data_IF_122444843344
#
_entry.id   IF_122444843344
#
_cell.length_a   1.000
_cell.length_b   1.000
_cell.length_c   1.000
_cell.angle_alpha   90.00
_cell.angle_beta   90.00
_cell.angle_gamma   90.00
#
_symmetry.space_group_name_H-M   'P 1'
#
loop_
_entity.id
_entity.type
_entity.pdbx_description
1 polymer ?
#
# COMPACT_ATOMS: atom_id res chain seq x y z
N UNK A 1 -4.29 -34.57 -58.42
CA UNK A 1 -4.82 -33.51 -57.79
C UNK A 1 -6.09 -33.68 -58.86
N UNK A 2 -7.37 -33.21 -57.49
CA UNK A 2 -8.59 -33.22 -57.78
C UNK A 2 -8.76 -31.79 -57.91
N UNK A 3 -9.58 -30.80 -59.03
CA UNK A 3 -10.03 -30.10 -59.13
C UNK A 3 -11.62 -30.09 -59.21
N UNK A 4 -12.23 -29.50 -58.58
CA UNK A 4 -13.50 -29.74 -58.16
C UNK A 4 -14.38 -28.62 -58.34
N UNK A 5 -15.28 -28.45 -59.84
CA UNK A 5 -15.66 -27.16 -60.40
C UNK A 5 -17.52 -27.13 -59.80
N UNK A 6 -17.30 -26.42 -58.30
CA UNK A 6 -18.21 -26.07 -57.76
C UNK A 6 -18.81 -24.80 -58.50
N UNK A 7 -19.93 -24.75 -59.15
CA UNK A 7 -20.85 -23.66 -59.36
C UNK A 7 -21.19 -23.40 -58.25
N UNK A 8 -21.22 -21.30 -57.66
CA UNK A 8 -21.70 -20.76 -56.89
C UNK A 8 -22.84 -20.07 -56.77
N UNK A 9 -24.13 -20.23 -56.78
CA UNK A 9 -24.98 -19.06 -56.77
C UNK A 9 -25.22 -17.82 -56.30
N UNK A 10 -25.43 -17.18 -56.93
CA UNK A 10 -25.55 -15.72 -56.36
C UNK A 10 -27.31 -15.74 -55.47
N UNK A 11 -26.89 -15.32 -54.20
CA UNK A 11 -27.64 -15.47 -53.33
C UNK A 11 -27.53 -15.86 -51.80
N UNK A 12 -26.51 -16.31 -51.56
CA UNK A 12 -26.36 -17.24 -49.70
C UNK A 12 -25.15 -16.23 -49.53
N UNK A 13 -25.28 -15.03 -48.94
CA UNK A 13 -24.86 -13.62 -48.41
C UNK A 13 -25.29 -12.66 -47.32
N UNK A 14 -26.13 -13.56 -46.61
CA UNK A 14 -26.81 -12.79 -45.39
C UNK A 14 -26.76 -13.95 -44.29
N UNK A 15 -25.86 -14.35 -43.51
CA UNK A 15 -25.93 -13.93 -42.00
C UNK A 15 -24.48 -14.66 -41.42
N UNK A 16 -23.52 -13.49 -41.67
CA UNK A 16 -22.57 -13.63 -40.64
C UNK A 16 -23.05 -12.47 -39.48
N UNK A 17 -23.77 -13.12 -38.24
CA UNK A 17 -23.86 -12.77 -37.26
C UNK A 17 -22.47 -11.76 -37.07
N UNK A 18 -23.06 -10.31 -37.48
CA UNK A 18 -21.40 -9.74 -36.50
C UNK A 18 -21.85 -9.44 -35.16
N UNK A 19 -20.36 -10.50 -34.90
CA UNK A 19 -19.93 -10.49 -32.85
C UNK A 19 -20.04 -9.04 -32.63
N UNK A 20 -20.96 -8.16 -32.75
CA UNK A 20 -21.07 -6.98 -32.16
C UNK A 20 -20.47 -6.94 -31.39
N UNK A 21 -19.27 -5.62 -31.06
CA UNK A 21 -18.25 -5.26 -29.86
C UNK A 21 -19.76 -4.98 -28.63
N UNK A 22 -19.28 -6.41 -27.68
CA UNK A 22 -19.88 -5.80 -26.75
C UNK A 22 -19.82 -4.59 -25.99
N UNK A 23 -21.33 -3.84 -25.85
CA UNK A 23 -21.38 -2.65 -25.47
C UNK A 23 -20.59 -2.29 -24.32
N UNK A 24 -19.51 -1.80 -24.35
CA UNK A 24 -18.62 -0.99 -23.20
C UNK A 24 -20.09 -0.43 -22.37
N UNK A 25 -19.93 -1.21 -21.27
CA UNK A 25 -20.97 -0.54 -20.00
C UNK A 25 -20.24 0.64 -19.64
N UNK A 26 -21.25 1.58 -19.51
CA UNK A 26 -20.38 2.69 -19.09
C UNK A 26 -20.26 2.16 -17.35
N UNK A 27 -18.90 2.96 -17.21
CA UNK A 27 -18.60 2.96 -15.89
C UNK A 27 -19.89 3.67 -14.98
N UNK A 28 -20.47 3.00 -13.98
CA UNK A 28 -20.93 3.54 -13.28
C UNK A 28 -20.59 5.00 -12.38
N UNK A 29 -21.12 6.12 -12.33
CA UNK A 29 -20.91 6.84 -11.62
C UNK A 29 -19.98 6.93 -9.83
N UNK A 30 -20.92 5.76 -9.23
CA UNK A 30 -20.59 5.43 -8.57
C UNK A 30 -19.15 4.81 -8.25
N UNK A 31 -18.82 3.78 -9.17
CA UNK A 31 -17.57 3.58 -9.21
C UNK A 31 -16.30 4.71 -9.71
N UNK A 32 -16.40 5.26 -10.66
CA UNK A 32 -15.64 6.46 -11.10
C UNK A 32 -15.40 6.92 -10.16
N UNK A 33 -16.37 7.62 -8.98
CA UNK A 33 -16.44 8.38 -7.35
C UNK A 33 -15.42 7.42 -6.34
N UNK A 34 -15.37 6.13 -6.58
CA UNK A 34 -15.46 5.37 -5.24
C UNK A 34 -13.23 5.10 -5.53
N UNK A 35 -12.85 4.35 -7.06
CA UNK A 35 -11.73 4.91 -7.79
C UNK A 35 -11.17 5.87 -7.09
N UNK A 36 -11.47 7.37 -7.51
CA UNK A 36 -10.93 8.73 -7.33
C UNK A 36 -10.57 8.92 -5.71
N UNK A 37 -11.62 8.55 -4.77
CA UNK A 37 -11.20 8.67 -3.47
C UNK A 37 -10.11 7.67 -3.01
N UNK A 38 -10.24 6.11 -3.31
CA UNK A 38 -8.58 5.47 -3.37
C UNK A 38 -7.75 5.76 -3.70
N UNK A 39 -7.83 6.46 -5.13
CA UNK A 39 -6.45 7.23 -5.56
C UNK A 39 -5.97 8.31 -4.62
N UNK A 40 -7.16 9.01 -4.29
CA UNK A 40 -6.39 10.10 -3.26
C UNK A 40 -6.08 9.40 -1.81
N UNK A 41 -6.50 8.68 -1.43
CA UNK A 41 -6.32 7.88 -0.65
C UNK A 41 -4.69 7.55 -0.37
N UNK A 42 -4.54 6.99 -1.14
CA UNK A 42 -3.02 6.28 -1.52
C UNK A 42 -1.94 7.51 -1.65
N UNK A 43 -2.69 9.01 -2.40
CA UNK A 43 -1.47 10.04 -2.27
C UNK A 43 -1.69 10.61 -1.28
N UNK A 44 -2.45 10.80 -0.32
CA UNK A 44 -2.29 11.10 1.22
C UNK A 44 -1.99 10.36 2.33
N UNK A 45 -1.45 9.00 1.53
CA UNK A 45 -0.82 8.36 2.80
C UNK A 45 0.54 7.85 2.41
N UNK A 46 0.97 8.11 0.76
CA UNK A 46 2.48 9.05 0.44
C UNK A 46 3.17 10.03 0.98
N UNK A 47 2.84 10.95 1.21
CA UNK A 47 2.72 12.37 1.53
C UNK A 47 2.76 11.89 2.95
N UNK A 48 1.87 11.73 3.57
CA UNK A 48 2.41 11.59 5.26
C UNK A 48 3.86 9.94 5.12
N UNK A 49 3.99 9.39 4.39
CA UNK A 49 5.23 8.41 4.67
C UNK A 49 6.37 8.94 4.41
N UNK A 50 6.30 10.41 3.50
CA UNK A 50 7.19 10.93 3.01
C UNK A 50 7.50 12.19 4.58
N UNK A 51 6.92 12.42 5.19
CA UNK A 51 6.55 13.57 6.15
C UNK A 51 7.57 12.81 7.45
N UNK A 52 6.94 11.12 7.66
CA UNK A 52 7.59 10.43 8.46
C UNK A 52 8.99 10.11 8.19
N UNK A 53 9.34 10.08 6.87
CA UNK A 53 11.09 10.33 6.80
C UNK A 53 11.54 11.18 6.77
N UNK A 54 11.17 12.18 6.66
CA UNK A 54 12.21 13.33 6.70
C UNK A 54 12.25 13.76 8.04
N UNK A 55 10.99 13.36 9.21
CA UNK A 55 11.19 13.69 10.26
C UNK A 55 12.34 12.25 11.29
N UNK A 56 11.77 11.26 11.07
CA UNK A 56 13.30 10.16 11.24
C UNK A 56 14.71 11.01 10.87
N UNK A 57 14.65 11.42 9.39
CA UNK A 57 16.25 12.08 8.98
C UNK A 57 16.52 13.25 10.18
N UNK A 58 15.26 13.63 10.60
CA UNK A 58 15.58 14.86 11.69
C UNK A 58 16.00 14.79 13.36
N UNK A 59 15.40 13.67 13.67
CA UNK A 59 15.59 12.57 14.93
C UNK A 59 17.12 11.93 14.73
N UNK A 60 17.72 11.17 13.51
CA UNK A 60 18.83 10.87 13.55
C UNK A 60 19.90 11.92 13.86
N UNK A 61 19.79 13.59 13.20
CA UNK A 61 21.13 14.35 13.52
C UNK A 61 21.08 14.81 14.52
N UNK A 62 20.01 15.02 14.77
CA UNK A 62 19.42 15.99 16.65
C UNK A 62 19.82 15.02 17.77
N UNK A 63 19.25 13.91 17.57
CA UNK A 63 18.85 13.28 18.82
C UNK A 63 18.34 14.04 20.29
N UNK A 64 17.22 14.76 20.03
CA UNK A 64 16.44 15.46 20.98
C UNK A 64 15.12 14.63 21.31
N UNK A 65 14.77 14.81 22.54
CA UNK A 65 13.41 14.63 23.14
C UNK A 65 12.42 14.81 22.30
N UNK A 66 12.40 15.63 21.46
CA UNK A 66 11.04 16.85 20.90
C UNK A 66 10.93 15.93 19.70
N UNK A 67 12.19 15.70 19.02
CA UNK A 67 12.07 15.17 17.83
C UNK A 67 11.68 13.55 18.01
N UNK A 68 11.85 12.75 18.86
CA UNK A 68 11.83 11.48 19.17
C UNK A 68 10.12 11.49 19.08
N UNK A 69 9.67 12.56 19.92
CA UNK A 69 7.86 12.21 20.18
C UNK A 69 7.28 12.61 19.13
N UNK A 70 7.93 13.40 18.26
CA UNK A 70 7.11 14.00 17.13
C UNK A 70 7.00 12.58 15.96
N UNK A 71 8.45 11.90 15.88
CA UNK A 71 8.52 10.84 15.25
C UNK A 71 7.19 10.15 15.34
N UNK A 72 7.56 9.63 16.64
CA UNK A 72 6.73 8.56 17.04
C UNK A 72 4.72 8.72 16.94
N UNK A 73 5.14 9.88 17.53
CA UNK A 73 3.27 10.43 17.31
C UNK A 73 3.21 10.17 15.40
N UNK A 74 3.72 10.80 14.34
CA UNK A 74 3.88 10.96 13.24
C UNK A 74 3.45 9.14 12.50
N UNK A 75 4.39 8.27 13.01
CA UNK A 75 4.41 7.04 12.78
C UNK A 75 3.10 6.22 13.36
N UNK A 76 2.44 6.71 14.80
CA UNK A 76 1.44 5.76 15.40
C UNK A 76 0.09 6.63 14.38
N UNK A 77 -0.54 7.68 13.93
CA UNK A 77 -0.90 8.49 13.10
C UNK A 77 -1.26 7.81 11.70
N UNK A 78 -0.27 7.59 11.30
CA UNK A 78 0.46 6.82 10.00
C UNK A 78 -0.25 5.17 9.90
N UNK A 79 0.11 4.79 11.09
CA UNK A 79 -1.02 3.31 11.37
C UNK A 79 -2.15 3.33 11.72
N UNK A 80 -2.83 4.46 11.76
CA UNK A 80 -4.38 4.48 12.42
C UNK A 80 -4.96 4.61 11.65
N UNK A 81 -4.28 5.53 10.61
CA UNK A 81 -5.11 6.29 9.16
C UNK A 81 -4.96 5.09 8.08
N UNK A 82 -4.12 3.89 7.80
CA UNK A 82 -3.81 3.02 7.16
C UNK A 82 -4.92 1.96 7.82
N UNK A 83 -4.95 1.45 8.87
CA UNK A 83 -5.91 0.62 9.66
C UNK A 83 -7.28 1.02 9.13
N UNK A 84 -7.66 1.98 9.35
CA UNK A 84 -9.39 2.76 9.41
C UNK A 84 -9.79 2.87 7.99
N UNK A 85 -8.49 3.13 6.79
CA UNK A 85 -8.98 3.21 5.54
C UNK A 85 -9.26 1.96 4.52
N UNK A 86 -8.82 0.88 5.53
CA UNK A 86 -9.07 -0.45 5.01
C UNK A 86 -7.73 -0.76 3.49
N UNK A 87 -6.55 -0.10 3.44
CA UNK A 87 -5.87 0.78 2.52
C UNK A 87 -5.19 -0.85 2.44
N UNK A 88 -5.31 -2.04 1.45
CA UNK A 88 -4.49 -2.52 1.20
C UNK A 88 -4.81 -4.11 1.76
N UNK A 89 -6.33 -3.74 2.62
CA UNK A 89 -6.97 -4.96 3.32
C UNK A 89 -7.57 -6.24 2.38
N UNK A 90 -7.95 -5.40 0.83
CA UNK A 90 -8.07 -6.25 -0.33
C UNK A 90 -8.01 -7.34 -1.05
N UNK A 91 -6.29 -8.05 -0.44
CA UNK A 91 -5.69 -9.11 -0.98
C UNK A 91 -4.37 -9.23 -0.21
N UNK A 92 -4.48 -10.02 0.96
CA UNK A 92 -3.17 -10.46 1.16
C UNK A 92 -3.73 -12.04 0.83
N UNK A 93 -3.39 -12.80 -0.12
CA UNK A 93 -3.24 -14.23 0.19
C UNK A 93 -1.96 -14.77 0.43
N UNK A 94 -2.21 -14.86 1.94
CA UNK A 94 -0.65 -15.02 3.16
C UNK A 94 -1.33 -14.99 4.45
N UNK A 95 -1.55 -16.16 4.71
CA UNK A 95 -1.39 -16.86 5.82
C UNK A 95 -0.55 -16.93 6.92
N UNK A 96 0.02 -16.52 8.16
CA UNK A 96 1.11 -16.97 8.68
C UNK A 96 0.68 -18.74 9.01
N UNK A 97 1.58 -18.89 9.56
CA UNK A 97 1.21 -20.35 10.19
C UNK A 97 0.11 -20.31 11.34
N UNK A 98 -0.18 -19.56 11.74
CA UNK A 98 -1.18 -19.39 12.79
C UNK A 98 -2.31 -18.53 12.39
N UNK A 99 -2.45 -18.29 10.70
CA UNK A 99 -3.69 -17.73 10.04
C UNK A 99 -4.33 -16.24 10.28
N UNK A 100 -3.22 -15.55 10.81
CA UNK A 100 -2.95 -14.01 10.86
C UNK A 100 -2.81 -13.70 9.87
N UNK A 101 -3.22 -12.80 9.02
CA UNK A 101 -2.67 -11.38 7.55
C UNK A 101 -1.08 -11.33 7.95
N UNK A 102 -0.52 -11.08 7.39
CA UNK A 102 0.88 -10.62 7.03
C UNK A 102 0.55 -9.21 7.27
N UNK A 103 -0.07 -8.03 6.93
CA UNK A 103 -0.32 -6.68 7.17
C UNK A 103 -0.43 -6.71 9.17
N UNK A 104 -1.23 -7.38 9.82
CA UNK A 104 -1.49 -7.11 10.75
C UNK A 104 -0.12 -7.62 11.83
N UNK A 105 0.64 -8.48 11.32
CA UNK A 105 1.98 -9.07 11.66
C UNK A 105 2.66 -7.61 11.86
N UNK A 106 2.96 -7.09 10.67
CA UNK A 106 3.59 -5.56 10.40
C UNK A 106 3.20 -4.89 11.15
N UNK A 107 1.86 -4.59 11.67
CA UNK A 107 1.57 -3.50 12.58
C UNK A 107 2.07 -3.60 14.04
N UNK A 108 1.92 -4.92 14.31
CA UNK A 108 2.48 -5.21 15.53
C UNK A 108 3.70 -5.05 15.91
N UNK A 109 4.57 -5.58 14.75
CA UNK A 109 6.41 -5.47 14.93
C UNK A 109 6.52 -3.65 14.99
N UNK A 110 5.34 -2.83 14.04
CA UNK A 110 6.00 -1.55 14.20
C UNK A 110 5.40 -0.61 15.70
N UNK A 111 4.33 -1.31 16.08
CA UNK A 111 3.96 -0.62 17.78
C UNK A 111 4.93 -1.14 18.09
N UNK A 112 5.36 -2.35 18.13
CA UNK A 112 6.75 -2.89 19.17
C UNK A 112 7.68 -2.24 19.10
N UNK A 113 8.24 -1.98 17.87
CA UNK A 113 9.69 -0.78 17.90
C UNK A 113 9.14 0.58 18.21
N UNK A 114 8.13 0.81 18.34
CA UNK A 114 7.60 2.54 18.52
C UNK A 114 8.08 2.68 20.46
N UNK A 115 7.36 0.99 20.98
CA UNK A 115 7.52 0.86 22.51
C UNK A 115 8.65 1.54 22.53
N UNK A 116 9.72 0.34 22.06
CA UNK A 116 11.02 0.07 22.17
C UNK A 116 11.48 1.73 22.12
N UNK A 117 11.14 2.96 21.33
CA UNK A 117 11.84 3.96 21.24
C UNK A 117 11.72 4.87 22.23
N UNK A 118 12.16 4.44 23.49
CA UNK A 118 12.17 5.42 24.79
C UNK A 118 13.56 6.13 24.71
N UNK A 119 12.79 7.83 25.31
CA UNK A 119 13.48 8.88 25.74
C UNK A 119 15.31 8.61 26.31
N UNK A 120 15.81 7.37 27.22
CA UNK A 120 16.49 7.03 27.77
C UNK A 120 17.33 6.34 26.92
N UNK A 121 17.22 5.87 25.63
CA UNK A 121 18.12 5.73 24.64
C UNK A 121 18.75 6.73 24.19
N UNK A 122 17.94 7.98 24.30
CA UNK A 122 18.82 9.26 23.94
C UNK A 122 20.29 9.60 25.17
N UNK A 123 20.61 8.89 26.00
CA UNK A 123 20.87 8.94 27.19
C UNK A 123 22.58 8.86 27.09
N UNK A 124 23.09 7.65 26.12
CA UNK A 124 23.88 6.95 26.45
C UNK A 124 24.41 6.69 24.18
N UNK A 125 25.31 7.05 23.91
CA UNK A 125 26.07 6.53 22.53
C UNK A 125 25.54 5.23 21.90
N UNK A 126 25.66 4.28 23.14
CA UNK A 126 24.69 2.54 22.59
C UNK A 126 23.27 2.96 22.10
N UNK A 127 22.64 3.77 23.44
CA UNK A 127 21.14 3.68 22.92
C UNK A 127 21.18 4.64 21.65
N UNK A 128 21.46 5.66 21.50
CA UNK A 128 21.43 6.32 19.96
C UNK A 128 21.82 5.49 19.21
N UNK A 129 22.99 4.42 18.70
CA UNK A 129 23.25 3.79 17.75
C UNK A 129 21.82 2.62 17.81
N UNK A 130 21.01 2.62 18.53
CA UNK A 130 19.96 1.50 18.73
C UNK A 130 19.01 2.46 18.26
N UNK A 131 18.51 3.57 18.72
CA UNK A 131 17.42 4.37 17.84
C UNK A 131 17.60 4.53 16.64
N UNK A 132 19.03 4.69 15.97
CA UNK A 132 19.19 5.12 14.75
C UNK A 132 18.72 3.46 13.91
N UNK A 133 18.84 2.64 14.70
CA UNK A 133 18.01 1.11 13.80
C UNK A 133 17.12 0.53 14.12
N UNK A 134 16.12 1.30 14.97
CA UNK A 134 14.61 1.21 14.98
C UNK A 134 14.11 2.95 13.98
N UNK A 135 14.91 3.82 13.93
CA UNK A 135 14.61 4.33 13.05
C UNK A 135 14.51 3.41 11.50
N UNK A 136 15.63 3.25 10.87
CA UNK A 136 15.80 2.30 10.08
C UNK A 136 14.70 1.27 9.89
N UNK A 137 14.29 0.31 10.72
CA UNK A 137 13.30 -0.54 10.60
C UNK A 137 12.13 -0.61 10.79
N UNK A 138 11.78 0.58 11.25
CA UNK A 138 10.04 1.61 11.05
C UNK A 138 10.26 1.94 9.47
N UNK A 139 10.73 2.26 9.07
CA UNK A 139 11.14 2.61 7.63
C UNK A 139 10.87 1.89 6.54
N UNK A 140 11.73 0.71 6.65
CA UNK A 140 11.19 -0.48 6.19
C UNK A 140 10.00 -1.04 6.07
N UNK A 141 9.78 -1.29 7.51
CA UNK A 141 8.23 -1.64 7.59
C UNK A 141 7.02 -0.95 6.81
N UNK A 142 7.09 0.44 7.05
CA UNK A 142 6.18 1.48 6.56
C UNK A 142 6.08 1.50 5.15
N UNK A 143 7.20 1.22 4.33
CA UNK A 143 7.13 1.17 2.86
C UNK A 143 6.40 -0.23 2.57
N UNK A 144 7.27 -1.81 2.86
CA UNK A 144 6.27 -2.87 3.69
C UNK A 144 5.05 -2.79 3.72
N UNK A 145 4.48 -2.16 4.13
CA UNK A 145 2.90 -1.97 4.52
C UNK A 145 1.94 -1.67 3.37
N UNK A 146 2.89 -0.63 2.94
CA UNK A 146 2.39 0.25 1.75
C UNK A 146 2.14 -0.53 0.41
N UNK A 147 3.39 -1.62 -0.02
CA UNK A 147 3.70 -2.14 -1.17
C UNK A 147 3.45 -3.79 -0.79
#
# INVERSE_FOLDING_TARGET
MKINPGWRPLGQDRTRPDLGAKPIAPKNFADVMNVQDEQRTIEELQMKLQDIHNQGERLARSMTVRELRLYRQMVKQYLEDTVRRGVGMKETRGFDRRGRTKRYKLLEELDSNLLQMGEELLDSEEGRLELLQKIGDIRGLLINLFF
#
